data_IF_558050495037
#
_entry.id   IF_558050495037
#
_cell.length_a   1.000
_cell.length_b   1.000
_cell.length_c   1.000
_cell.angle_alpha   90.00
_cell.angle_beta   90.00
_cell.angle_gamma   90.00
#
_symmetry.space_group_name_H-M   'P 1'
#
loop_
_entity.id
_entity.type
_entity.pdbx_description
1 polymer ?
#
# COMPACT_ATOMS: atom_id res chain seq x y z
N UNK A 1 14.18 -9.40 24.24
CA UNK A 1 12.85 -10.16 22.66
C UNK A 1 12.59 -11.50 23.56
N UNK A 2 11.19 -11.52 23.08
CA UNK A 2 10.77 -13.33 23.62
C UNK A 2 11.50 -13.86 22.19
N UNK A 3 11.68 -14.88 22.84
CA UNK A 3 12.56 -16.32 22.05
C UNK A 3 11.44 -16.83 21.64
N UNK A 4 11.68 -16.28 20.06
CA UNK A 4 10.63 -17.25 19.11
C UNK A 4 11.75 -18.42 18.29
N UNK A 5 10.97 -19.54 18.22
CA UNK A 5 11.84 -20.50 17.44
C UNK A 5 11.28 -20.13 16.05
N UNK A 6 10.71 -19.46 15.44
CA UNK A 6 10.67 -18.58 13.67
C UNK A 6 12.43 -18.55 13.54
N UNK A 7 12.61 -19.48 12.44
CA UNK A 7 13.63 -19.64 11.71
C UNK A 7 13.22 -18.50 10.01
N UNK A 8 14.33 -18.26 9.66
CA UNK A 8 14.45 -18.12 8.00
C UNK A 8 13.69 -18.61 7.18
N UNK A 9 13.15 -20.18 7.52
CA UNK A 9 12.86 -20.59 6.31
C UNK A 9 11.56 -21.71 6.94
N UNK A 10 10.80 -20.73 7.69
CA UNK A 10 9.29 -21.13 8.32
C UNK A 10 8.89 -20.10 6.93
N UNK A 11 7.18 -20.54 6.97
CA UNK A 11 6.51 -19.73 6.34
C UNK A 11 6.03 -18.60 7.03
N UNK A 12 6.37 -17.37 6.08
CA UNK A 12 6.00 -16.46 6.23
C UNK A 12 4.13 -15.85 6.41
N UNK A 13 4.01 -16.65 4.92
CA UNK A 13 2.84 -16.39 4.72
C UNK A 13 2.27 -17.62 3.60
N UNK A 14 0.98 -17.86 3.33
CA UNK A 14 0.20 -18.10 2.03
C UNK A 14 -1.04 -17.45 1.49
N UNK A 15 -0.95 -17.13 0.47
CA UNK A 15 -1.72 -16.67 -0.71
C UNK A 15 -2.09 -16.99 -1.56
N UNK A 16 -3.60 -17.55 -1.75
CA UNK A 16 -4.25 -18.06 -2.28
C UNK A 16 -4.66 -17.68 -3.42
N UNK A 17 -4.12 -18.30 -4.74
CA UNK A 17 -4.85 -17.57 -6.27
C UNK A 17 -5.58 -18.31 -7.03
N UNK A 18 -6.68 -17.98 -7.70
CA UNK A 18 -8.03 -18.45 -8.72
C UNK A 18 -7.51 -20.43 -9.32
N UNK A 19 -6.05 -20.06 -9.89
CA UNK A 19 -5.66 -21.25 -10.40
C UNK A 19 -6.38 -21.14 -11.60
N UNK A 20 -5.99 -21.61 -12.35
CA UNK A 20 -6.22 -21.92 -14.16
C UNK A 20 -7.12 -22.90 -14.29
N UNK A 21 -6.98 -23.99 -13.56
CA UNK A 21 -7.89 -25.22 -12.90
C UNK A 21 -8.99 -25.00 -12.84
N UNK A 22 -9.72 -24.01 -12.17
CA UNK A 22 -10.56 -23.80 -11.36
C UNK A 22 -10.39 -23.73 -9.57
N UNK A 23 -9.30 -24.67 -9.08
CA UNK A 23 -9.06 -24.83 -7.93
C UNK A 23 -8.39 -24.13 -7.47
N UNK A 24 -8.27 -23.46 -6.22
CA UNK A 24 -7.22 -22.24 -5.59
C UNK A 24 -5.70 -22.92 -5.47
N UNK A 25 -5.05 -22.63 -5.07
CA UNK A 25 -3.23 -22.50 -4.89
C UNK A 25 -2.74 -21.68 -4.62
N UNK A 26 -2.32 -22.22 -3.12
CA UNK A 26 -1.86 -21.71 -2.24
C UNK A 26 -0.65 -21.38 -2.80
N UNK A 27 0.27 -19.97 -2.87
CA UNK A 27 1.36 -20.15 -2.53
C UNK A 27 2.06 -19.92 -1.25
N UNK A 28 2.74 -20.79 -0.82
CA UNK A 28 3.59 -20.83 0.11
C UNK A 28 5.04 -19.75 0.21
N UNK A 29 5.27 -18.82 1.18
CA UNK A 29 6.19 -18.15 0.60
C UNK A 29 7.44 -17.86 2.32
N UNK A 30 8.11 -18.53 2.37
CA UNK A 30 9.34 -18.48 3.55
C UNK A 30 9.85 -16.75 3.71
N UNK A 31 10.10 -16.90 5.05
CA UNK A 31 10.47 -15.62 5.62
C UNK A 31 11.52 -14.70 5.00
N UNK A 32 12.67 -16.15 4.49
CA UNK A 32 14.05 -15.39 3.57
C UNK A 32 13.39 -14.43 2.46
N UNK A 33 12.43 -15.60 1.75
CA UNK A 33 11.67 -14.29 0.56
C UNK A 33 11.12 -13.55 0.76
N UNK A 34 10.64 -12.99 1.96
CA UNK A 34 10.31 -11.44 2.27
C UNK A 34 11.33 -10.64 2.31
N UNK A 35 11.93 -11.16 3.74
CA UNK A 35 13.79 -9.87 3.85
C UNK A 35 13.72 -9.50 2.53
N UNK A 36 14.45 -10.52 1.73
CA UNK A 36 15.55 -10.43 0.71
C UNK A 36 14.28 -9.10 0.12
N UNK A 37 13.16 -9.50 -0.46
CA UNK A 37 12.35 -8.38 -1.18
C UNK A 37 12.67 -7.03 -0.55
N UNK A 38 12.28 -7.15 1.04
CA UNK A 38 12.15 -5.37 1.82
C UNK A 38 13.77 -5.04 1.45
N UNK A 39 14.28 -5.87 1.77
CA UNK A 39 15.91 -5.19 1.23
C UNK A 39 15.98 -4.81 0.29
N UNK A 40 15.98 -5.23 -0.89
CA UNK A 40 15.78 -5.11 -1.98
C UNK A 40 15.06 -3.50 -2.36
N UNK A 41 13.57 -3.45 -1.90
CA UNK A 41 13.28 -2.01 -2.05
C UNK A 41 14.02 -0.86 -1.28
N UNK A 42 14.22 -1.34 0.00
CA UNK A 42 14.59 -0.61 0.99
C UNK A 42 16.18 -0.03 0.47
N UNK A 43 16.58 -0.59 -0.58
CA UNK A 43 18.42 -0.33 -1.68
C UNK A 43 17.41 0.78 -2.55
N UNK A 44 16.73 0.37 -3.07
CA UNK A 44 16.37 0.78 -4.53
C UNK A 44 15.70 1.91 -4.22
N UNK A 45 14.93 2.07 -3.57
CA UNK A 45 13.45 3.05 -3.56
C UNK A 45 13.58 3.42 -1.47
N UNK A 46 14.75 4.36 -0.89
CA UNK A 46 14.83 4.09 0.64
C UNK A 46 13.63 4.88 1.16
N UNK A 47 13.20 4.19 2.16
CA UNK A 47 11.74 5.07 2.70
C UNK A 47 13.12 5.54 4.30
N UNK A 48 12.38 6.45 4.50
CA UNK A 48 13.06 6.85 6.16
C UNK A 48 12.48 6.97 6.86
N UNK A 49 12.22 7.03 8.58
CA UNK A 49 11.17 7.62 9.58
C UNK A 49 10.41 8.51 9.22
N UNK A 50 10.52 9.70 8.08
CA UNK A 50 9.59 10.29 8.35
C UNK A 50 8.23 10.22 7.32
N UNK A 51 8.51 8.89 6.58
CA UNK A 51 7.60 8.61 5.49
C UNK A 51 6.77 7.93 6.05
N UNK A 52 5.22 7.96 5.39
CA UNK A 52 3.90 7.12 5.75
C UNK A 52 3.97 6.25 4.54
N UNK A 53 3.47 5.13 4.77
CA UNK A 53 3.38 4.19 4.02
C UNK A 53 1.73 4.08 4.03
N UNK A 54 0.89 4.08 2.87
CA UNK A 54 -0.78 3.85 2.72
C UNK A 54 -0.64 2.39 2.73
N UNK A 55 -1.54 1.55 3.69
CA UNK A 55 -2.12 0.19 3.86
C UNK A 55 -3.04 0.57 3.18
N UNK A 56 -3.71 0.01 1.93
CA UNK A 56 -4.87 -0.09 1.24
C UNK A 56 -5.37 -1.51 0.47
N UNK A 57 -4.17 -1.80 0.18
CA UNK A 57 -4.04 -2.85 -0.37
C UNK A 57 -4.57 -4.37 -0.07
N UNK A 58 -5.94 -4.79 -0.44
CA UNK A 58 -6.49 -6.65 0.50
C UNK A 58 -5.55 -7.34 1.04
N UNK A 59 -5.30 -7.46 2.34
CA UNK A 59 -4.27 -8.46 2.44
C UNK A 59 -4.42 -10.03 1.71
N UNK A 60 -5.01 -10.50 0.75
CA UNK A 60 -5.29 -11.54 -0.15
C UNK A 60 -4.13 -11.42 -1.13
N UNK A 61 -3.88 -10.16 -1.29
CA UNK A 61 -3.07 -9.64 -2.40
C UNK A 61 -1.34 -9.76 -1.96
N UNK A 62 -0.25 -10.24 -2.40
CA UNK A 62 1.06 -10.14 -1.88
C UNK A 62 1.73 -8.76 -2.11
N UNK A 63 1.48 -7.47 -2.63
CA UNK A 63 1.56 -6.41 -2.57
C UNK A 63 1.31 -6.04 -1.45
N UNK A 64 0.28 -6.56 -0.78
CA UNK A 64 -0.03 -5.83 0.86
C UNK A 64 1.11 -6.06 1.56
N UNK A 65 2.01 -7.16 1.14
CA UNK A 65 2.67 -7.59 2.13
C UNK A 65 4.37 -6.51 2.50
N UNK A 66 4.54 -5.66 1.20
CA UNK A 66 5.19 -4.69 1.61
C UNK A 66 4.77 -3.35 2.48
N UNK A 67 3.35 -3.55 1.90
CA UNK A 67 2.68 -2.07 2.59
C UNK A 67 2.50 -2.36 4.31
N UNK A 68 2.49 -3.57 4.96
CA UNK A 68 2.48 -4.14 6.41
C UNK A 68 3.28 -4.31 6.86
N UNK A 69 4.66 -4.57 6.02
CA UNK A 69 6.14 -4.62 6.69
C UNK A 69 7.43 -3.84 6.62
N UNK A 70 7.29 -3.21 5.66
CA UNK A 70 8.51 -2.31 4.76
C UNK A 70 8.70 -1.35 5.79
N UNK A 71 7.53 -0.74 6.69
CA UNK A 71 7.66 0.51 7.41
C UNK A 71 8.16 0.41 8.52
N UNK A 72 8.42 -0.64 8.99
CA UNK A 72 9.03 -1.41 10.33
C UNK A 72 10.47 -1.80 10.30
N UNK A 73 11.17 -1.43 9.80
CA UNK A 73 12.64 -1.86 9.07
C UNK A 73 13.25 -0.30 9.44
N UNK A 74 12.68 0.78 9.31
CA UNK A 74 13.30 2.10 8.96
C UNK A 74 12.67 3.30 10.11
N UNK A 75 11.59 2.19 10.96
CA UNK A 75 10.62 3.10 11.72
C UNK A 75 9.79 4.39 11.18
N UNK A 76 9.61 4.08 10.09
CA UNK A 76 8.66 5.01 9.13
C UNK A 76 6.90 4.52 9.62
N UNK A 77 6.32 4.90 8.93
CA UNK A 77 4.35 4.82 9.36
C UNK A 77 3.99 4.22 8.46
N UNK A 78 2.57 3.67 8.83
CA UNK A 78 1.60 2.91 8.10
C UNK A 78 0.22 3.25 8.54
N UNK A 79 -0.35 4.46 7.63
CA UNK A 79 -1.36 4.39 7.43
C UNK A 79 -2.52 3.46 6.81
N UNK A 80 -3.48 2.94 8.25
CA UNK A 80 -4.44 2.37 7.82
C UNK A 80 -5.95 2.55 7.21
N UNK A 81 -5.96 2.26 5.78
CA UNK A 81 -7.47 2.58 4.57
C UNK A 81 -8.11 1.82 5.38
N UNK A 82 -9.64 2.93 5.63
CA UNK A 82 -10.63 1.62 6.18
C UNK A 82 -11.22 1.20 4.63
N UNK A 83 -11.83 -0.12 5.29
CA UNK A 83 -12.51 -1.34 4.71
C UNK A 83 -13.24 -0.74 3.11
N UNK A 84 -12.90 -1.07 2.02
CA UNK A 84 -13.59 -0.35 0.66
C UNK A 84 -13.09 1.13 0.23
N UNK A 85 -12.20 1.95 1.38
CA UNK A 85 -11.69 3.43 0.73
C UNK A 85 -10.55 2.97 -0.42
N UNK A 86 -10.33 2.08 -0.49
CA UNK A 86 -9.10 1.59 -1.43
C UNK A 86 -9.72 1.81 -3.26
N UNK A 87 -11.28 1.18 -3.25
CA UNK A 87 -11.97 2.17 -4.53
C UNK A 87 -12.45 3.24 -4.49
N UNK A 88 -12.43 4.28 -3.57
CA UNK A 88 -12.74 5.76 -3.57
C UNK A 88 -11.60 6.66 -3.64
N UNK A 89 -10.94 7.23 -4.90
CA UNK A 89 -10.18 8.43 -4.71
C UNK A 89 -10.43 9.29 -3.80
N UNK A 90 -11.81 9.99 -3.49
CA UNK A 90 -11.79 11.09 -2.75
C UNK A 90 -11.48 10.82 -1.01
N UNK A 91 -11.42 9.17 -0.87
CA UNK A 91 -11.11 8.71 0.78
C UNK A 91 -9.61 8.72 0.42
N UNK A 92 -8.56 8.02 -0.21
CA UNK A 92 -7.67 8.24 -0.86
C UNK A 92 -7.19 9.14 -0.84
N UNK A 93 -7.35 10.38 -1.65
CA UNK A 93 -6.97 11.33 -1.10
C UNK A 93 -6.87 12.42 0.21
N UNK A 94 -8.24 12.19 0.60
CA UNK A 94 -8.36 12.88 2.70
C UNK A 94 -7.54 11.98 3.32
N UNK A 95 -6.99 10.76 2.90
CA UNK A 95 -5.38 10.05 3.45
C UNK A 95 -4.71 10.44 3.51
N UNK A 96 -4.44 10.60 2.03
CA UNK A 96 -3.07 11.32 1.89
C UNK A 96 -2.50 12.39 2.33
N UNK A 97 -3.87 13.59 2.38
CA UNK A 97 -3.70 15.12 3.24
C UNK A 97 -3.69 14.76 4.69
N UNK A 98 -4.28 13.86 5.23
CA UNK A 98 -4.46 13.78 6.93
C UNK A 98 -3.28 13.42 7.22
N UNK A 99 -2.84 12.22 6.85
CA UNK A 99 -1.71 11.57 7.35
C UNK A 99 -0.78 11.25 6.38
N UNK A 100 -0.16 12.48 5.61
CA UNK A 100 0.42 12.66 4.99
C UNK A 100 1.63 11.51 4.33
N UNK A 101 0.58 11.03 3.42
CA UNK A 101 1.08 9.23 2.88
C UNK A 101 2.23 9.91 1.79
N UNK A 102 3.24 9.28 1.90
CA UNK A 102 4.71 9.61 0.66
C UNK A 102 4.48 8.35 -0.12
N UNK A 103 4.15 7.77 0.16
CA UNK A 103 4.17 5.67 -0.46
C UNK A 103 3.35 5.50 -0.48
N UNK A 104 2.42 5.30 -2.03
CA UNK A 104 1.64 3.81 -1.92
C UNK A 104 1.79 3.18 -3.45
N UNK A 105 1.23 2.36 -3.22
CA UNK A 105 0.46 1.45 -4.92
C UNK A 105 -0.67 1.95 -5.38
N UNK A 106 -0.18 1.46 -6.81
CA UNK A 106 -1.54 1.18 -7.31
C UNK A 106 -1.24 0.77 -8.24
N UNK A 107 -2.97 -0.51 -8.81
CA UNK A 107 -3.40 -1.33 -10.13
C UNK A 107 -3.55 -0.38 -11.06
N UNK A 108 -2.99 -0.86 -12.17
CA UNK A 108 -3.12 0.40 -13.69
C UNK A 108 -4.37 0.96 -13.46
N UNK A 109 -5.43 -0.02 -13.13
CA UNK A 109 -6.83 0.70 -13.49
C UNK A 109 -7.19 1.89 -12.21
N UNK A 110 -6.67 1.45 -11.12
CA UNK A 110 -6.90 2.74 -10.37
C UNK A 110 -6.45 3.51 -10.21
N UNK A 111 -4.92 3.51 -10.62
CA UNK A 111 -4.10 4.96 -11.07
C UNK A 111 -4.39 5.77 -12.03
N UNK A 112 -5.38 5.01 -12.88
CA UNK A 112 -6.29 5.50 -14.10
C UNK A 112 -7.44 6.73 -13.08
N UNK A 113 -8.22 5.87 -12.55
CA UNK A 113 -9.27 6.22 -11.91
C UNK A 113 -9.29 7.74 -10.79
N UNK A 114 -7.70 7.29 -10.27
CA UNK A 114 -7.15 8.77 -9.42
C UNK A 114 -7.03 9.58 -10.49
N UNK A 115 -6.11 9.51 -11.35
CA UNK A 115 -5.60 10.81 -11.59
C UNK A 115 -6.75 11.04 -12.46
N UNK A 116 -8.17 10.45 -13.77
CA UNK A 116 -9.68 11.09 -13.76
C UNK A 116 -9.75 11.62 -12.64
N UNK A 117 -9.44 11.61 -11.53
CA UNK A 117 -10.04 12.09 -10.04
C UNK A 117 -9.85 13.64 -10.03
N UNK A 118 -8.25 13.60 -9.84
CA UNK A 118 -7.51 15.12 -9.50
C UNK A 118 -7.90 15.60 -10.20
N UNK A 119 -7.59 15.55 -11.39
CA UNK A 119 -7.59 16.80 -12.96
C UNK A 119 -9.27 17.31 -12.36
N UNK A 120 -10.03 16.54 -12.24
CA UNK A 120 -11.89 17.11 -12.28
C UNK A 120 -11.31 18.01 -10.95
N UNK A 121 -10.81 17.38 -9.77
CA UNK A 121 -10.83 18.25 -8.28
C UNK A 121 -10.07 19.56 -8.67
N UNK A 122 -8.91 19.77 -8.87
CA UNK A 122 -8.12 20.64 -9.60
C UNK A 122 -8.74 21.71 -10.55
N UNK A 123 -9.48 21.05 -11.66
CA UNK A 123 -10.32 22.13 -12.53
C UNK A 123 -11.20 22.83 -11.37
N UNK A 124 -12.11 21.96 -10.70
CA UNK A 124 -13.26 22.45 -9.74
C UNK A 124 -12.36 24.09 -8.92
N UNK A 125 -11.46 23.73 -8.17
CA UNK A 125 -10.85 24.19 -7.17
C UNK A 125 -10.53 25.96 -7.88
N UNK A 126 -9.71 25.18 -8.80
CA UNK A 126 -9.35 26.54 -9.97
C UNK A 126 -10.94 27.74 -10.01
N UNK A 127 -11.73 27.35 -10.36
CA UNK A 127 -13.09 27.99 -10.58
C UNK A 127 -13.69 28.23 -9.53
N UNK A 128 -13.17 27.43 -7.99
CA UNK A 128 -13.76 28.02 -6.91
C UNK A 128 -12.95 29.16 -6.25
N UNK A 129 -11.81 29.44 -6.66
CA UNK A 129 -10.91 30.61 -6.64
C UNK A 129 -11.42 31.71 -7.12
N UNK A 130 -11.50 31.57 -8.57
CA UNK A 130 -12.23 32.46 -9.33
C UNK A 130 -13.83 33.89 -9.48
N UNK A 131 -14.45 32.79 -8.55
CA UNK A 131 -15.48 33.45 -7.67
C UNK A 131 -14.67 34.10 -6.56
N UNK A 132 -14.13 35.02 -6.30
CA UNK A 132 -14.29 35.40 -4.79
C UNK A 132 -15.60 35.49 -4.30
N UNK A 133 -15.76 34.54 -3.24
CA UNK A 133 -16.99 35.31 -2.06
C UNK A 133 -17.30 36.29 -1.65
N UNK A 134 -18.27 36.56 -1.93
CA UNK A 134 -19.06 37.65 -1.75
C UNK A 134 -18.93 38.38 -0.23
#
# INVERSE_FOLDING_TARGET
>A
APVSGVTANNLAYIIYTSGSTGNPKGVMIEHHSVINRLQWMQKKYPLSEEDTILQKTPFSFDVSVWELFWWSFVGARVCLLPPGGEKDPAVIEEYIERYRVSTMHFVPSMLSTFLDYMELYNSKRDLSSLIPDG
#
